data_IF_884081224397
#
_entry.id   IF_884081224397
#
_cell.length_a   1.000
_cell.length_b   1.000
_cell.length_c   1.000
_cell.angle_alpha   90.00
_cell.angle_beta   90.00
_cell.angle_gamma   90.00
#
_symmetry.space_group_name_H-M   'P 1'
#
loop_
_entity.id
_entity.type
_entity.pdbx_description
1 polymer ?
#
# COMPACT_ATOMS: atom_id res chain seq x y z
N UNK A 1 -15.72 24.13 -28.01
CA UNK A 1 -15.05 22.34 -28.44
C UNK A 1 -13.67 22.29 -27.56
N UNK A 2 -12.84 22.57 -27.11
CA UNK A 2 -11.12 22.83 -26.77
C UNK A 2 -11.88 22.03 -25.31
N UNK A 3 -13.06 22.84 -24.60
CA UNK A 3 -12.92 22.33 -22.79
C UNK A 3 -13.81 20.65 -22.78
N UNK A 4 -15.08 20.55 -23.60
CA UNK A 4 -15.14 18.87 -23.98
C UNK A 4 -14.27 18.03 -24.26
N UNK A 5 -13.53 18.66 -25.12
CA UNK A 5 -12.23 17.20 -25.43
C UNK A 5 -11.13 17.09 -23.72
N UNK A 6 -11.15 18.10 -23.36
CA UNK A 6 -10.16 18.62 -22.03
C UNK A 6 -10.58 17.36 -20.78
N UNK A 7 -12.21 17.90 -20.34
CA UNK A 7 -12.85 16.98 -19.63
C UNK A 7 -13.24 15.43 -20.01
N UNK A 8 -13.61 15.59 -21.40
CA UNK A 8 -13.46 13.80 -21.68
C UNK A 8 -12.09 13.20 -21.50
N UNK A 9 -11.20 13.92 -21.79
CA UNK A 9 -9.50 13.23 -21.78
C UNK A 9 -9.37 13.21 -19.95
N UNK A 10 -9.67 13.99 -19.32
CA UNK A 10 -8.98 14.20 -17.95
C UNK A 10 -10.23 12.64 -17.25
N UNK A 11 -11.72 12.86 -17.87
CA UNK A 11 -12.75 11.77 -17.10
C UNK A 11 -11.93 10.50 -17.82
N UNK A 12 -11.87 9.82 -18.83
CA UNK A 12 -11.01 8.72 -19.59
C UNK A 12 -10.03 8.32 -18.37
N UNK A 13 -8.51 9.65 -18.20
CA UNK A 13 -7.80 8.89 -17.33
C UNK A 13 -8.03 8.70 -16.01
N UNK A 14 -9.05 9.66 -15.58
CA UNK A 14 -9.37 9.04 -13.96
C UNK A 14 -10.04 7.84 -13.93
N UNK A 15 -11.03 7.40 -15.37
CA UNK A 15 -11.89 6.26 -15.02
C UNK A 15 -10.80 5.14 -15.50
N UNK A 16 -9.67 5.31 -16.38
CA UNK A 16 -8.73 4.46 -16.60
C UNK A 16 -7.81 3.89 -15.06
N UNK A 17 -7.55 5.40 -14.09
CA UNK A 17 -7.07 5.21 -13.02
C UNK A 17 -8.01 4.66 -12.09
N UNK A 18 -8.78 5.04 -11.66
CA UNK A 18 -9.86 4.04 -11.00
C UNK A 18 -9.89 2.30 -11.61
N UNK A 19 -9.91 2.03 -12.61
CA UNK A 19 -10.11 0.40 -13.01
C UNK A 19 -8.62 -0.15 -12.73
N UNK A 20 -7.29 0.37 -12.70
CA UNK A 20 -6.42 0.14 -12.27
C UNK A 20 -6.18 -0.16 -11.13
N UNK A 21 -6.97 0.57 -10.20
CA UNK A 21 -7.08 0.36 -9.11
C UNK A 21 -7.76 -0.51 -8.54
N UNK A 22 -8.81 -0.52 -9.21
CA UNK A 22 -9.76 -2.05 -9.22
C UNK A 22 -9.06 -3.54 -9.36
N UNK A 23 -8.04 -3.22 -10.68
CA UNK A 23 -7.49 -4.35 -10.83
C UNK A 23 -6.75 -4.71 -10.15
N UNK A 24 -5.95 -3.79 -9.23
CA UNK A 24 -5.01 -4.13 -7.81
C UNK A 24 -5.51 -4.89 -6.68
N UNK A 25 -7.02 -4.49 -6.68
CA UNK A 25 -7.99 -5.06 -5.66
C UNK A 25 -8.57 -6.46 -5.94
N UNK A 26 -8.17 -7.12 -7.40
CA UNK A 26 -9.02 -8.18 -7.16
C UNK A 26 -8.09 -9.47 -7.22
N UNK A 27 -6.79 -9.54 -6.88
CA UNK A 27 -5.77 -10.27 -6.82
C UNK A 27 -4.97 -10.77 -5.34
N UNK A 28 -4.99 -11.64 -4.98
CA UNK A 28 -3.92 -12.03 -3.78
C UNK A 28 -4.57 -12.48 -2.35
N UNK A 29 -5.37 -12.88 -2.46
CA UNK A 29 -4.94 -14.34 -1.43
C UNK A 29 -4.38 -15.08 -1.98
N UNK A 30 -2.21 -14.78 -1.90
CA UNK A 30 -1.81 -16.33 -1.98
C UNK A 30 -0.56 -15.91 -1.25
N UNK A 31 -0.76 -16.14 -0.48
CA UNK A 31 0.78 -16.01 0.74
C UNK A 31 1.90 -16.86 -0.37
N UNK A 32 2.43 -16.36 -1.24
CA UNK A 32 3.85 -17.08 -1.40
C UNK A 32 5.10 -17.15 -0.45
N UNK A 33 4.87 -17.38 0.03
CA UNK A 33 6.19 -18.12 0.49
C UNK A 33 7.06 -18.68 -0.29
N UNK A 34 7.72 -17.93 -1.60
CA UNK A 34 9.45 -17.91 -1.75
C UNK A 34 10.22 -18.21 -1.22
N UNK A 35 11.13 -18.37 -1.64
CA UNK A 35 12.46 -18.33 -0.62
C UNK A 35 12.36 -17.25 0.35
N UNK A 36 12.23 -17.84 1.74
CA UNK A 36 12.17 -16.39 2.79
C UNK A 36 13.48 -16.09 2.69
N UNK A 37 13.61 -15.12 2.43
CA UNK A 37 15.23 -14.14 2.52
C UNK A 37 16.01 -14.33 3.86
N UNK A 38 16.94 -14.18 4.02
CA UNK A 38 17.39 -14.10 5.22
C UNK A 38 17.65 -12.98 5.59
N UNK A 39 16.82 -12.99 6.87
CA UNK A 39 16.17 -11.25 7.66
C UNK A 39 17.03 -10.81 8.46
N UNK A 40 17.96 -12.13 9.02
CA UNK A 40 19.21 -11.94 10.11
C UNK A 40 19.43 -10.55 10.07
N UNK A 41 20.26 -10.33 8.82
CA UNK A 41 20.72 -8.63 8.89
C UNK A 41 19.96 -7.20 9.13
N UNK A 42 18.31 -7.69 9.23
CA UNK A 42 17.93 -6.72 8.98
C UNK A 42 17.54 -6.28 10.59
N UNK A 43 17.95 -5.44 10.78
CA UNK A 43 17.49 -4.70 12.37
C UNK A 43 16.21 -3.91 12.61
N UNK A 44 15.51 -4.07 14.19
CA UNK A 44 14.64 -3.38 14.38
C UNK A 44 14.54 -1.99 13.49
N UNK A 45 15.71 -1.11 13.64
CA UNK A 45 15.77 0.13 13.54
C UNK A 45 16.01 0.49 11.59
N UNK A 46 16.84 -0.44 11.08
CA UNK A 46 16.22 -0.83 10.07
C UNK A 46 14.80 -0.67 8.96
N UNK A 47 13.90 -1.46 10.30
CA UNK A 47 12.45 -1.61 9.76
C UNK A 47 11.57 -0.40 9.95
N UNK A 48 12.24 0.24 11.26
CA UNK A 48 11.51 1.42 11.79
C UNK A 48 11.91 2.81 10.67
N UNK A 49 12.47 2.65 10.23
CA UNK A 49 13.25 3.80 8.86
C UNK A 49 12.81 3.39 7.84
N UNK A 50 12.15 2.21 7.28
CA UNK A 50 11.32 1.35 6.45
C UNK A 50 10.23 2.29 6.24
N UNK A 51 9.33 1.80 7.54
CA UNK A 51 8.06 2.22 7.81
C UNK A 51 8.14 3.36 8.08
N UNK A 52 8.86 4.45 8.52
CA UNK A 52 8.74 5.63 8.66
C UNK A 52 8.73 6.62 7.40
N UNK A 53 9.62 5.66 6.39
CA UNK A 53 9.61 6.40 4.77
C UNK A 53 8.25 6.03 4.14
N UNK A 54 7.13 5.32 4.37
CA UNK A 54 5.78 5.55 3.66
C UNK A 54 5.31 6.62 3.91
N UNK A 55 4.80 6.73 3.05
CA UNK A 55 3.37 8.18 2.69
C UNK A 55 2.91 7.92 4.10
N UNK A 56 2.15 8.99 4.63
CA UNK A 56 1.42 8.64 6.07
C UNK A 56 0.45 8.09 5.85
N UNK A 57 -0.60 8.23 5.22
CA UNK A 57 -2.02 7.45 5.07
C UNK A 57 -1.32 5.75 4.69
N UNK A 58 -0.27 5.23 4.17
CA UNK A 58 -0.24 4.14 3.69
C UNK A 58 0.73 3.42 5.69
N UNK A 59 1.76 4.61 6.02
CA UNK A 59 2.02 4.38 7.62
C UNK A 59 0.88 4.01 8.92
N UNK A 60 0.26 5.48 8.56
CA UNK A 60 -1.25 5.19 9.27
C UNK A 60 -2.35 4.00 9.29
N UNK A 61 -2.45 3.24 8.16
CA UNK A 61 -3.25 2.24 8.03
C UNK A 61 -2.49 1.04 8.71
N UNK A 62 -1.06 1.21 7.66
CA UNK A 62 -0.12 -0.42 8.35
C UNK A 62 -0.01 -0.34 9.71
N UNK A 63 0.10 0.54 10.78
CA UNK A 63 0.78 0.54 12.36
C UNK A 63 -0.82 -0.06 12.62
N UNK A 64 -2.20 1.00 12.34
CA UNK A 64 -3.07 0.32 12.83
C UNK A 64 -3.10 -1.15 12.90
N UNK A 65 -3.44 -1.22 11.16
CA UNK A 65 -3.60 -2.73 11.15
C UNK A 65 -2.76 -3.94 11.64
N UNK A 66 -1.21 -4.08 11.27
CA UNK A 66 -0.64 -5.25 11.42
C UNK A 66 0.43 -4.83 13.11
N UNK A 67 0.51 -3.67 13.45
CA UNK A 67 1.02 -3.29 15.30
C UNK A 67 -0.19 -3.21 16.20
N UNK A 68 -1.09 -2.62 16.25
CA UNK A 68 -2.14 -2.37 16.90
C UNK A 68 -3.33 -2.91 16.68
N UNK A 69 -3.67 -4.19 15.76
CA UNK A 69 -4.55 -5.37 14.96
C UNK A 69 -6.00 -5.13 15.11
N UNK A 70 -6.06 -3.67 14.65
CA UNK A 70 -7.40 -3.13 14.34
C UNK A 70 -8.03 -4.03 12.79
N UNK A 71 -9.00 -4.47 12.58
CA UNK A 71 -9.42 -4.78 11.25
C UNK A 71 -9.72 -3.10 10.16
N UNK A 72 -9.33 -3.97 9.40
CA UNK A 72 -9.89 -2.60 7.98
C UNK A 72 -11.29 -1.96 7.86
N UNK A 73 -12.45 -2.32 8.95
CA UNK A 73 -13.40 -1.79 9.26
C UNK A 73 -13.51 -0.47 10.39
N UNK A 74 -12.91 -1.33 11.47
CA UNK A 74 -12.29 0.16 11.73
C UNK A 74 -11.37 1.47 11.84
N UNK A 75 -10.98 0.76 11.35
CA UNK A 75 -9.65 1.72 10.75
C UNK A 75 -10.35 3.00 9.57
N UNK A 76 -11.20 2.45 8.61
CA UNK A 76 -12.02 3.08 7.84
C UNK A 76 -13.08 3.89 8.34
N UNK A 77 -13.78 3.57 9.85
CA UNK A 77 -14.25 4.16 10.72
C UNK A 77 -13.39 5.39 11.02
N UNK A 78 -12.47 5.23 11.84
CA UNK A 78 -11.30 5.92 12.69
C UNK A 78 -10.90 6.80 11.38
N UNK A 79 -10.71 6.40 10.45
CA UNK A 79 -9.83 7.62 9.65
C UNK A 79 -10.61 8.42 8.47
N UNK A 80 -12.44 8.12 8.68
CA UNK A 80 -13.25 8.56 7.79
C UNK A 80 -13.10 8.48 6.52
N UNK A 81 -12.86 7.12 5.86
CA UNK A 81 -12.69 6.76 4.75
C UNK A 81 -13.11 5.19 4.25
N UNK A 82 -13.08 5.23 3.47
CA UNK A 82 -13.99 3.80 2.63
C UNK A 82 -12.77 2.91 2.88
N UNK A 83 -13.84 1.49 3.76
CA UNK A 83 -12.77 0.52 3.83
C UNK A 83 -11.75 -0.27 2.83
N UNK A 84 -12.46 -0.10 1.59
CA UNK A 84 -11.54 -0.42 0.00
C UNK A 84 -10.64 0.34 -0.24
N UNK A 85 -10.71 1.62 0.48
CA UNK A 85 -9.26 2.10 0.67
C UNK A 85 -8.22 2.00 1.75
N UNK A 86 -8.43 1.57 2.81
CA UNK A 86 -7.82 1.22 3.99
C UNK A 86 -7.49 -0.35 3.18
N UNK A 87 -8.12 -1.27 2.96
CA UNK A 87 -7.44 -2.28 2.27
C UNK A 87 -6.43 -2.42 1.31
N UNK A 88 -6.47 -1.10 0.15
CA UNK A 88 -5.56 -0.99 -0.47
C UNK A 88 -4.87 -0.07 -0.02
N UNK A 89 -4.97 0.94 0.63
CA UNK A 89 -3.83 1.19 1.76
C UNK A 89 -2.20 0.18 2.45
N UNK A 90 -3.24 -0.61 2.74
CA UNK A 90 -2.51 -1.32 3.39
C UNK A 90 -1.96 -2.13 2.32
N UNK A 91 -2.36 -2.86 1.66
CA UNK A 91 -1.77 -3.21 0.54
C UNK A 91 -0.64 -2.83 -0.23
N UNK A 92 -0.44 -1.17 -0.24
CA UNK A 92 0.20 -0.99 -0.88
C UNK A 92 1.22 -0.55 0.11
N UNK A 93 1.12 0.12 1.39
CA UNK A 93 2.08 -0.35 2.70
C UNK A 93 2.93 -1.26 2.79
N UNK A 94 2.48 -2.59 2.41
CA UNK A 94 3.17 -3.89 2.52
C UNK A 94 3.91 -4.19 1.46
N UNK A 95 3.62 -3.60 -0.11
CA UNK A 95 4.57 -3.78 -1.02
C UNK A 95 5.78 -2.81 -0.96
N UNK A 96 5.38 -1.84 -0.64
CA UNK A 96 6.51 -0.32 -0.29
C UNK A 96 7.76 -1.13 0.02
N UNK A 97 6.93 -1.34 1.83
CA UNK A 97 7.96 -2.14 2.82
C UNK A 97 8.58 -3.28 2.29
N UNK A 98 7.94 -3.98 1.13
CA UNK A 98 8.58 -4.96 0.80
C UNK A 98 10.09 -4.96 -0.12
N UNK A 99 9.44 -3.91 -1.07
CA UNK A 99 10.13 -3.57 -2.00
C UNK A 99 11.85 -2.68 -0.87
N UNK A 100 11.49 -1.79 -0.26
CA UNK A 100 12.46 -1.06 0.51
C UNK A 100 13.25 -2.05 1.22
N UNK A 101 12.99 -3.04 1.99
CA UNK A 101 13.68 -4.10 2.51
C UNK A 101 14.35 -5.27 1.54
N UNK A 102 13.91 -5.08 0.25
CA UNK A 102 14.62 -6.03 -0.63
C UNK A 102 16.00 -4.91 -1.40
N UNK A 103 15.68 -4.15 -1.46
CA UNK A 103 16.99 -2.94 -1.80
C UNK A 103 17.42 -2.96 -0.83
N UNK A 104 17.10 -2.84 0.63
CA UNK A 104 18.44 -2.76 1.84
C UNK A 104 19.32 -4.28 1.73
N UNK A 105 18.70 -5.41 1.52
CA UNK A 105 19.18 -6.65 0.94
C UNK A 105 19.92 -6.51 0.14
N UNK A 106 19.83 -6.02 -0.99
CA UNK A 106 20.86 -6.03 -2.24
C UNK A 106 21.30 -4.98 -1.89
N UNK A 107 21.71 -4.15 -1.18
CA UNK A 107 23.01 -3.24 -0.54
C UNK A 107 24.23 -3.67 0.32
N UNK A 108 23.46 -4.37 1.02
CA UNK A 108 24.33 -4.80 2.07
C UNK A 108 25.52 -6.19 1.82
#
# INVERSE_FOLDING_TARGET
MRRVFVNTSLDYMRKKNRLKQKELLTDVEMDYYGDIPDISDITADDLMHCINELPDTYRTVFNLFAVEGFSHREIAVLLDMPESTSRSAFFRARQLLQKKIRELMEYR
#
